data_IF_181405946534
#
_entry.id   IF_181405946534
#
_cell.length_a   1.000
_cell.length_b   1.000
_cell.length_c   1.000
_cell.angle_alpha   90.00
_cell.angle_beta   90.00
_cell.angle_gamma   90.00
#
_symmetry.space_group_name_H-M   'P 1'
#
loop_
_entity.id
_entity.type
_entity.pdbx_description
1 polymer ?
#
# COMPACT_ATOMS: atom_id res chain seq x y z
N UNK A 1 17.28 4.34 17.25
CA UNK A 1 18.16 2.18 16.91
C UNK A 1 19.10 2.38 15.89
N UNK A 2 20.11 2.19 15.95
CA UNK A 2 20.95 1.58 15.08
C UNK A 2 20.35 1.15 13.57
N UNK A 3 20.74 1.24 12.29
CA UNK A 3 19.90 0.75 11.42
C UNK A 3 21.18 -0.06 10.62
N UNK A 4 21.09 -1.74 10.57
CA UNK A 4 21.70 -2.65 10.15
C UNK A 4 21.26 -3.42 8.71
N UNK A 5 21.61 -2.77 7.73
CA UNK A 5 21.31 -3.35 6.72
C UNK A 5 21.69 -5.24 6.04
N UNK A 6 20.77 -5.44 5.59
CA UNK A 6 21.15 -6.90 5.29
C UNK A 6 20.16 -7.50 4.40
N UNK A 7 21.32 -7.78 3.46
CA UNK A 7 20.39 -8.44 2.01
C UNK A 7 19.84 -9.88 2.16
N UNK A 8 20.46 -10.43 2.97
CA UNK A 8 19.10 -11.81 3.10
C UNK A 8 18.04 -11.13 3.64
N UNK A 9 17.18 -10.61 4.11
CA UNK A 9 16.07 -9.76 4.63
C UNK A 9 15.42 -8.68 3.51
N UNK A 10 16.05 -8.97 2.02
CA UNK A 10 15.62 -8.33 0.76
C UNK A 10 14.28 -9.33 0.57
N UNK A 11 13.48 -8.61 -0.69
CA UNK A 11 12.19 -9.19 -1.77
C UNK A 11 12.70 -10.30 -2.26
N UNK A 12 11.94 -11.35 -2.57
CA UNK A 12 12.17 -12.05 -3.64
C UNK A 12 12.37 -11.60 -4.17
N UNK A 13 13.60 -11.83 -5.36
CA UNK A 13 13.98 -11.84 -6.62
C UNK A 13 13.05 -11.74 -8.10
N UNK A 14 12.49 -11.17 -8.67
CA UNK A 14 11.54 -11.36 -9.50
C UNK A 14 12.28 -11.21 -10.93
N UNK A 15 13.18 -11.00 -11.28
CA UNK A 15 13.99 -11.60 -12.38
C UNK A 15 13.35 -10.85 -13.56
N UNK A 16 12.99 -11.12 -14.24
CA UNK A 16 12.47 -10.67 -15.95
C UNK A 16 11.04 -9.48 -15.38
N UNK A 17 10.80 -9.86 -14.43
CA UNK A 17 9.61 -8.98 -13.85
C UNK A 17 10.01 -7.85 -13.61
N UNK A 18 11.10 -7.67 -13.03
CA UNK A 18 11.98 -6.54 -12.33
C UNK A 18 11.18 -4.99 -12.86
N UNK A 19 11.27 -3.69 -12.83
CA UNK A 19 10.75 -3.11 -13.05
C UNK A 19 9.43 -2.61 -14.12
N UNK A 20 8.62 -3.57 -14.36
CA UNK A 20 7.47 -3.94 -14.90
C UNK A 20 6.79 -3.54 -14.01
N UNK A 21 5.25 -3.08 -14.49
CA UNK A 21 4.02 -2.98 -13.11
C UNK A 21 3.10 -4.02 -13.96
N UNK A 22 2.42 -4.58 -12.81
CA UNK A 22 1.72 -5.66 -12.48
C UNK A 22 0.83 -6.05 -13.66
N UNK A 23 0.48 -5.14 -14.42
CA UNK A 23 -0.88 -5.05 -15.69
C UNK A 23 0.54 -5.21 -17.08
N UNK A 24 1.33 -4.69 -17.15
CA UNK A 24 2.50 -5.69 -17.64
C UNK A 24 2.66 -7.07 -17.50
N UNK A 25 3.17 -7.45 -16.68
CA UNK A 25 3.40 -8.73 -15.86
C UNK A 25 2.30 -9.66 -16.03
N UNK A 26 1.04 -9.28 -15.60
CA UNK A 26 -0.49 -9.70 -16.27
C UNK A 26 -0.91 -10.03 -17.59
N UNK A 27 -0.65 -9.18 -18.38
CA UNK A 27 -0.31 -9.23 -20.07
C UNK A 27 0.32 -10.05 -20.52
N UNK A 28 1.96 -10.45 -20.11
CA UNK A 28 2.59 -11.02 -20.87
C UNK A 28 2.81 -12.57 -20.06
N UNK A 29 2.62 -12.44 -18.61
CA UNK A 29 3.05 -13.90 -17.85
C UNK A 29 1.78 -13.83 -17.01
N UNK A 30 0.44 -14.10 -17.40
CA UNK A 30 -0.65 -14.45 -16.88
C UNK A 30 -0.93 -15.75 -15.89
N UNK A 31 0.05 -17.11 -16.46
CA UNK A 31 -0.35 -18.04 -15.73
C UNK A 31 1.04 -17.88 -14.56
N UNK A 32 1.84 -17.70 -15.02
CA UNK A 32 2.98 -17.20 -13.85
C UNK A 32 2.70 -16.40 -12.81
N UNK A 33 1.89 -15.37 -13.49
CA UNK A 33 1.22 -14.75 -11.74
C UNK A 33 0.14 -14.99 -11.26
N UNK A 34 -0.27 -15.96 -11.89
CA UNK A 34 -1.57 -16.73 -10.42
C UNK A 34 -0.26 -17.98 -10.20
N UNK A 35 0.40 -18.49 -10.69
CA UNK A 35 1.57 -19.17 -9.78
C UNK A 35 2.22 -18.65 -8.95
N UNK A 36 2.95 -17.20 -9.12
CA UNK A 36 3.01 -16.31 -7.64
C UNK A 36 2.09 -16.21 -6.52
N UNK A 37 0.83 -15.97 -7.05
CA UNK A 37 -0.19 -15.26 -6.06
C UNK A 37 -0.29 -16.35 -5.16
N UNK A 38 -0.73 -17.89 -5.83
CA UNK A 38 -1.36 -19.31 -5.33
C UNK A 38 -0.52 -20.50 -5.35
N UNK A 39 0.84 -20.51 -6.01
CA UNK A 39 1.16 -21.96 -6.35
C UNK A 39 2.89 -21.72 -6.48
N UNK A 40 3.09 -21.19 -5.29
CA UNK A 40 4.60 -20.43 -4.80
C UNK A 40 5.89 -21.64 -5.03
N UNK A 41 5.73 -23.09 -4.98
CA UNK A 41 6.26 -23.99 -5.47
C UNK A 41 6.25 -24.28 -6.79
N UNK A 42 5.53 -23.95 -7.46
CA UNK A 42 5.51 -23.48 -9.49
C UNK A 42 5.79 -22.59 -9.90
N UNK A 43 5.51 -21.46 -9.33
CA UNK A 43 6.14 -20.42 -9.77
C UNK A 43 7.67 -19.88 -10.17
N UNK A 44 7.56 -19.52 -11.35
CA UNK A 44 9.03 -19.81 -11.68
C UNK A 44 8.87 -19.09 -13.08
N UNK A 45 10.38 -17.68 -13.27
CA UNK A 45 10.43 -16.68 -14.24
C UNK A 45 11.79 -16.92 -14.58
N UNK A 46 12.54 -16.63 -15.83
CA UNK A 46 13.67 -16.35 -16.27
C UNK A 46 14.61 -15.02 -15.36
N UNK A 47 15.87 -16.00 -14.36
CA UNK A 47 16.20 -14.92 -13.07
C UNK A 47 15.71 -14.54 -12.00
N UNK A 48 14.31 -14.89 -11.99
CA UNK A 48 13.80 -15.16 -10.85
C UNK A 48 14.65 -15.97 -9.27
N UNK A 49 14.09 -15.68 -7.97
CA UNK A 49 14.52 -16.47 -7.29
C UNK A 49 13.09 -17.35 -6.88
N UNK A 50 13.20 -18.66 -6.31
CA UNK A 50 12.18 -19.60 -5.85
C UNK A 50 12.25 -19.16 -4.61
N UNK A 51 11.38 -19.62 -4.11
CA UNK A 51 10.65 -19.68 -2.68
C UNK A 51 11.49 -20.76 -1.82
N UNK A 52 12.08 -21.59 -2.33
CA UNK A 52 13.32 -22.44 -1.59
C UNK A 52 14.75 -21.18 -1.42
N UNK A 53 14.38 -20.67 -2.66
CA UNK A 53 16.10 -19.48 -2.46
C UNK A 53 15.67 -18.54 -1.20
N UNK A 54 15.04 -18.01 -0.99
CA UNK A 54 14.43 -17.24 0.00
C UNK A 54 14.46 -17.61 1.02
N UNK A 55 13.85 -18.77 1.11
CA UNK A 55 14.43 -20.16 2.69
C UNK A 55 15.83 -19.96 3.05
N UNK A 56 16.69 -20.90 1.50
CA UNK A 56 17.74 -20.85 2.21
C UNK A 56 18.89 -19.89 2.96
N UNK A 57 18.35 -18.51 1.98
CA UNK A 57 18.86 -17.34 3.11
C UNK A 57 18.26 -16.45 4.08
N UNK A 58 17.02 -16.33 4.19
CA UNK A 58 16.29 -15.84 4.90
C UNK A 58 16.01 -16.50 6.38
N UNK A 59 16.20 -17.93 6.44
CA UNK A 59 16.72 -18.58 7.89
C UNK A 59 17.69 -19.00 8.51
N UNK A 60 18.76 -19.15 7.57
CA UNK A 60 20.40 -18.64 8.46
C UNK A 60 20.88 -17.04 9.06
N UNK A 61 19.96 -16.73 8.43
CA UNK A 61 20.23 -14.40 8.83
C UNK A 61 19.70 -14.51 10.05
N UNK A 62 18.14 -14.92 9.66
CA UNK A 62 17.35 -15.04 11.24
C UNK A 62 17.92 -15.55 12.53
N UNK A 63 18.10 -16.84 12.57
CA UNK A 63 18.72 -17.72 13.25
C UNK A 63 20.19 -16.83 13.59
N UNK A 64 20.68 -16.13 12.48
CA UNK A 64 21.96 -15.90 13.64
C UNK A 64 21.65 -14.63 14.58
N UNK A 65 20.74 -13.60 13.59
CA UNK A 65 20.18 -12.84 14.32
C UNK A 65 19.69 -12.96 15.97
N UNK A 66 19.18 -13.80 16.14
CA UNK A 66 18.62 -14.53 17.11
C UNK A 66 19.72 -14.70 18.48
N UNK A 67 21.04 -15.64 18.02
CA UNK A 67 21.72 -15.47 18.50
C UNK A 67 22.89 -14.87 18.79
N UNK A 68 22.81 -13.38 17.93
CA UNK A 68 23.85 -12.12 18.16
C UNK A 68 22.81 -11.50 19.44
N UNK A 69 21.71 -11.78 19.40
CA UNK A 69 20.56 -10.64 19.75
C UNK A 69 19.62 -11.60 21.14
N UNK A 70 20.56 -12.39 21.91
CA UNK A 70 19.75 -13.24 22.73
C UNK A 70 19.57 -12.53 24.15
N UNK A 71 18.34 -12.66 24.74
CA UNK A 71 17.26 -11.87 25.27
C UNK A 71 16.82 -10.36 25.29
N UNK A 72 16.66 -10.11 23.97
CA UNK A 72 16.80 -8.94 23.57
C UNK A 72 15.37 -9.03 22.05
N UNK A 73 14.68 -7.49 22.08
CA UNK A 73 14.01 -7.25 21.59
C UNK A 73 14.45 -6.95 19.91
N UNK A 74 14.29 -7.43 18.76
CA UNK A 74 14.65 -6.85 17.26
C UNK A 74 13.76 -6.55 16.38
N UNK A 75 14.17 -5.63 16.02
CA UNK A 75 12.58 -4.95 14.76
C UNK A 75 13.80 -5.61 13.30
N UNK A 76 12.83 -6.45 12.42
CA UNK A 76 13.77 -6.76 11.16
C UNK A 76 12.57 -6.24 10.18
N UNK A 77 12.77 -5.13 9.62
CA UNK A 77 11.97 -4.41 8.17
C UNK A 77 12.32 -5.13 7.34
N UNK A 78 11.05 -5.86 6.46
CA UNK A 78 11.52 -6.59 5.13
C UNK A 78 9.93 -6.34 4.29
N UNK A 79 9.96 -7.76 3.38
CA UNK A 79 8.89 -7.73 2.02
C UNK A 79 7.74 -8.37 2.35
N UNK A 80 6.67 -8.31 1.56
CA UNK A 80 5.35 -9.02 1.35
C UNK A 80 5.55 -10.61 1.32
N UNK A 81 6.28 -10.71 -0.44
CA UNK A 81 6.18 -11.87 -0.24
C UNK A 81 7.64 -12.86 0.16
N UNK A 82 8.67 -12.73 0.29
CA UNK A 82 9.54 -12.99 1.39
C UNK A 82 9.07 -13.23 3.03
N UNK A 83 8.41 -12.43 3.39
CA UNK A 83 7.63 -12.96 5.12
C UNK A 83 6.60 -13.92 4.69
N UNK A 84 5.50 -13.65 4.05
CA UNK A 84 4.88 -14.47 3.51
C UNK A 84 5.46 -16.34 3.42
N UNK A 85 6.55 -16.29 2.65
CA UNK A 85 7.22 -17.21 2.56
C UNK A 85 7.65 -17.71 4.21
N UNK A 86 8.57 -17.05 4.62
CA UNK A 86 9.57 -17.41 5.67
C UNK A 86 8.32 -17.68 6.99
N UNK A 87 7.30 -16.88 7.06
CA UNK A 87 6.78 -17.22 8.15
C UNK A 87 5.47 -18.34 8.09
N UNK A 88 5.17 -18.70 6.55
CA UNK A 88 4.18 -19.87 6.34
C UNK A 88 5.40 -21.29 7.06
N UNK A 89 6.63 -21.06 6.40
CA UNK A 89 7.52 -22.42 6.82
C UNK A 89 7.57 -22.85 8.29
N UNK A 90 8.04 -21.08 9.13
CA UNK A 90 8.15 -21.23 10.35
C UNK A 90 7.04 -22.28 10.82
N UNK A 91 5.49 -22.27 10.58
CA UNK A 91 4.12 -22.28 10.83
C UNK A 91 4.05 -23.70 10.42
N UNK A 92 5.38 -24.54 9.75
CA UNK A 92 5.47 -26.24 9.23
C UNK A 92 4.46 -26.21 7.81
N UNK A 93 4.05 -25.07 7.19
CA UNK A 93 3.43 -24.83 6.16
C UNK A 93 4.30 -25.78 4.50
N UNK A 94 3.63 -26.23 3.77
CA UNK A 94 4.16 -26.77 2.49
C UNK A 94 4.70 -25.43 1.50
N UNK A 95 5.35 -25.57 0.60
CA UNK A 95 5.51 -24.44 -0.04
C UNK A 95 3.96 -24.26 -1.20
N UNK A 96 3.52 -25.20 -1.15
CA UNK A 96 2.16 -25.41 -2.29
C UNK A 96 1.13 -24.67 -1.00
N UNK A 97 1.13 -24.96 0.20
CA UNK A 97 0.23 -24.29 1.22
C UNK A 97 0.47 -22.80 1.42
N UNK A 98 1.91 -22.71 1.44
CA UNK A 98 2.03 -21.02 1.71
C UNK A 98 1.37 -20.42 0.41
N UNK A 99 1.32 -21.04 -0.64
CA UNK A 99 0.96 -20.13 -1.78
C UNK A 99 -0.59 -19.90 -1.46
N UNK A 100 -1.38 -20.84 -0.88
CA UNK A 100 -2.78 -20.18 -0.43
C UNK A 100 -2.73 -19.13 1.02
N UNK A 101 -1.59 -18.98 1.26
CA UNK A 101 -1.85 -18.06 2.22
C UNK A 101 -2.06 -16.68 2.22
N UNK A 102 -2.44 -15.56 2.72
CA UNK A 102 -2.57 -14.04 2.63
C UNK A 102 -0.87 -13.68 2.45
N UNK A 103 -1.04 -12.63 1.87
CA UNK A 103 -0.04 -11.53 2.28
C UNK A 103 -0.51 -10.88 3.18
N UNK A 104 0.34 -10.38 4.42
CA UNK A 104 0.23 -9.45 5.00
C UNK A 104 -0.03 -7.93 4.61
N UNK A 105 -0.60 -7.27 5.26
CA UNK A 105 -1.06 -5.35 4.87
C UNK A 105 0.63 -4.80 4.74
N UNK A 106 0.56 -3.59 4.00
CA UNK A 106 1.61 -2.84 4.07
C UNK A 106 1.57 -2.49 5.88
N UNK A 107 2.85 -2.25 6.25
CA UNK A 107 3.18 -2.08 8.13
C UNK A 107 2.20 -3.31 8.86
N UNK A 108 2.22 -4.33 8.66
CA UNK A 108 2.02 -5.31 9.52
C UNK A 108 2.59 -5.98 10.02
N UNK A 109 2.57 -5.95 11.22
CA UNK A 109 3.70 -6.44 12.24
C UNK A 109 2.80 -7.88 12.08
N UNK A 110 4.29 -8.60 12.41
CA UNK A 110 4.27 -10.60 12.49
C UNK A 110 5.83 -10.21 13.64
N UNK A 111 4.98 -11.42 14.95
CA UNK A 111 5.89 -11.66 16.03
C UNK A 111 6.37 -13.01 16.02
N UNK A 112 7.59 -12.98 15.99
CA UNK A 112 8.03 -14.15 16.54
C UNK A 112 9.36 -14.35 17.61
N UNK A 113 8.79 -15.19 18.56
CA UNK A 113 9.60 -15.71 19.81
C UNK A 113 10.72 -16.73 19.62
N UNK A 114 11.89 -16.77 19.82
CA UNK A 114 12.93 -17.53 19.97
C UNK A 114 13.58 -18.18 21.24
N UNK A 115 13.64 -19.40 21.32
CA UNK A 115 13.83 -20.30 22.10
C UNK A 115 15.49 -20.82 21.36
N UNK A 116 16.50 -20.62 21.99
CA UNK A 116 17.83 -20.61 21.34
C UNK A 116 17.81 -21.13 19.90
N UNK A 117 17.42 -22.43 18.89
CA UNK A 117 17.17 -22.24 17.48
C UNK A 117 15.94 -22.78 17.10
N UNK A 118 14.99 -22.62 18.11
CA UNK A 118 13.52 -22.70 18.13
C UNK A 118 12.92 -21.87 18.15
N UNK A 119 12.14 -21.31 16.59
CA UNK A 119 11.48 -20.27 16.08
C UNK A 119 10.28 -20.32 16.37
N UNK A 120 9.41 -19.50 16.86
CA UNK A 120 7.75 -19.58 17.03
C UNK A 120 7.30 -18.45 16.63
N UNK A 121 6.44 -18.32 15.29
CA UNK A 121 5.01 -17.76 15.26
C UNK A 121 4.11 -16.96 16.03
N UNK A 122 4.13 -16.19 16.93
CA UNK A 122 2.68 -16.23 17.88
C UNK A 122 1.65 -15.50 16.95
N UNK A 123 1.92 -14.38 16.23
CA UNK A 123 0.84 -14.12 15.44
C UNK A 123 1.90 -13.64 13.98
N UNK A 124 1.15 -13.10 12.73
CA UNK A 124 1.28 -12.53 11.81
C UNK A 124 0.29 -12.00 11.18
N UNK A 125 0.65 -10.89 11.10
CA UNK A 125 -0.18 -9.80 9.68
C UNK A 125 -1.14 -9.40 10.57
N UNK A 126 -0.55 -8.52 11.68
CA UNK A 126 -1.46 -8.15 12.66
C UNK A 126 -1.20 -6.32 11.67
N UNK A 127 -2.71 -6.06 11.36
CA UNK A 127 -3.08 -4.57 10.83
C UNK A 127 -3.86 -3.23 12.23
N UNK A 128 -3.87 -3.90 13.01
CA UNK A 128 -5.26 -3.12 14.47
C UNK A 128 -4.68 -1.89 14.38
N UNK A 129 -3.64 -1.82 13.91
CA UNK A 129 -2.98 0.06 14.01
C UNK A 129 -3.77 0.85 12.90
N UNK A 130 -3.79 0.03 11.48
CA UNK A 130 -4.33 0.90 10.54
C UNK A 130 -5.98 1.00 10.87
N UNK A 131 -6.86 0.29 11.76
CA UNK A 131 -7.85 -0.42 11.57
C UNK A 131 -8.68 0.64 12.67
N UNK A 132 -7.90 0.91 14.04
CA UNK A 132 -8.65 1.60 14.56
C UNK A 132 -8.82 3.23 15.12
N UNK A 133 -7.49 3.82 13.78
CA UNK A 133 -7.01 5.44 13.56
C UNK A 133 -7.98 5.57 12.65
N UNK A 134 -8.42 6.80 13.03
CA UNK A 134 -9.35 7.57 11.49
C UNK A 134 -8.49 8.00 10.66
N UNK A 135 -9.00 7.72 9.28
CA UNK A 135 -8.44 7.94 7.96
C UNK A 135 -7.32 6.83 7.57
N UNK A 136 -7.05 5.81 8.52
CA UNK A 136 -5.88 4.76 8.11
C UNK A 136 -6.61 3.65 7.73
N UNK A 137 -7.90 3.39 8.19
CA UNK A 137 -8.45 2.05 7.82
C UNK A 137 -8.55 1.57 6.57
N UNK A 138 -9.02 2.76 6.08
CA UNK A 138 -8.90 2.68 4.34
C UNK A 138 -7.94 2.28 3.35
N UNK A 139 -6.69 2.56 3.70
CA UNK A 139 -5.44 2.05 3.33
C UNK A 139 -4.90 0.57 4.00
N UNK A 140 -5.62 0.27 4.92
CA UNK A 140 -4.90 -0.61 5.77
C UNK A 140 -5.18 -2.47 5.25
N UNK A 141 -6.86 -2.34 3.86
CA UNK A 141 -6.95 -3.13 3.40
C UNK A 141 -6.67 -3.70 2.22
N UNK A 142 -5.58 -3.63 1.56
CA UNK A 142 -5.43 -4.50 0.45
C UNK A 142 -6.18 -5.93 0.29
N UNK A 143 -7.36 -5.62 -0.72
CA UNK A 143 -7.99 -6.92 -1.26
C UNK A 143 -7.44 -7.25 -2.19
N UNK A 144 -7.09 -6.37 -3.47
CA UNK A 144 -7.16 -6.90 -4.65
C UNK A 144 -6.42 -8.20 -5.00
N UNK A 145 -5.87 -8.61 -4.19
CA UNK A 145 -5.07 -9.92 -4.41
C UNK A 145 -6.06 -11.01 -3.67
N UNK A 146 -6.93 -10.71 -3.29
CA UNK A 146 -7.67 -11.88 -2.43
C UNK A 146 -8.89 -12.76 -3.87
N UNK A 147 -9.06 -11.41 -5.25
CA UNK A 147 -10.10 -11.50 -6.07
C UNK A 147 -9.55 -12.15 -7.04
N UNK A 148 -9.34 -13.27 -7.11
CA UNK A 148 -8.88 -14.29 -8.66
C UNK A 148 -7.91 -14.04 -8.70
N UNK A 149 -6.55 -13.81 -8.03
CA UNK A 149 -5.58 -13.50 -8.52
C UNK A 149 -5.15 -12.37 -9.70
N UNK A 150 -5.72 -11.57 -9.44
CA UNK A 150 -5.68 -10.73 -11.11
C UNK A 150 -5.14 -9.36 -10.15
N UNK A 151 -4.50 -8.53 -10.82
CA UNK A 151 -3.98 -7.21 -10.94
C UNK A 151 -5.13 -6.51 -10.70
N UNK A 152 -5.48 -5.56 -9.48
CA UNK A 152 -6.62 -4.39 -9.49
C UNK A 152 -6.18 -3.14 -10.69
N UNK A 153 -6.98 -3.48 -11.79
CA UNK A 153 -6.96 -2.09 -12.51
C UNK A 153 -6.46 -1.05 -11.84
N UNK A 154 -5.49 -0.47 -12.48
CA UNK A 154 -5.18 0.70 -11.95
C UNK A 154 -5.70 1.86 -12.70
N UNK A 155 -5.67 2.94 -11.90
CA UNK A 155 -6.50 4.28 -12.04
C UNK A 155 -4.84 4.84 -12.98
N UNK A 156 -5.25 5.92 -14.01
CA UNK A 156 -4.38 6.76 -14.67
C UNK A 156 -4.85 7.96 -14.48
N UNK A 157 -3.52 9.08 -14.44
CA UNK A 157 -4.01 10.06 -14.24
C UNK A 157 -3.88 11.19 -15.62
N UNK A 158 -4.56 11.88 -16.16
CA UNK A 158 -3.81 12.80 -16.86
C UNK A 158 -4.30 14.14 -16.66
N UNK A 159 -3.97 15.65 -17.60
CA UNK A 159 -4.65 16.71 -17.78
C UNK A 159 -6.14 16.24 -18.20
N UNK A 160 -7.25 17.19 -17.78
CA UNK A 160 -8.51 17.07 -17.76
C UNK A 160 -8.73 18.22 -19.30
N UNK A 161 -9.19 17.67 -20.33
CA UNK A 161 -10.00 18.65 -21.20
C UNK A 161 -11.21 19.39 -20.58
N UNK A 162 -11.16 21.19 -21.28
CA UNK A 162 -12.73 21.38 -20.68
C UNK A 162 -13.77 20.70 -21.17
N UNK A 163 -14.13 20.26 -22.13
CA UNK A 163 -14.99 19.04 -22.15
C UNK A 163 -15.03 17.98 -20.84
N UNK A 164 -14.10 17.42 -20.90
CA UNK A 164 -13.91 16.91 -19.40
C UNK A 164 -14.81 16.97 -17.79
N UNK A 165 -14.08 18.48 -17.88
CA UNK A 165 -14.41 19.81 -16.84
C UNK A 165 -15.42 19.51 -16.73
N UNK A 166 -16.25 20.02 -17.53
CA UNK A 166 -17.69 19.72 -18.03
C UNK A 166 -18.51 18.76 -18.26
N UNK A 167 -18.23 17.89 -17.87
CA UNK A 167 -18.98 16.31 -18.08
C UNK A 167 -18.87 16.02 -16.70
N UNK A 168 -18.25 16.53 -15.93
CA UNK A 168 -18.09 16.12 -14.56
C UNK A 168 -18.84 17.84 -13.47
N UNK A 169 -19.12 18.40 -14.18
CA UNK A 169 -19.24 19.81 -13.79
C UNK A 169 -18.65 20.59 -13.31
N UNK A 170 -17.45 20.39 -13.58
CA UNK A 170 -16.22 20.67 -12.47
C UNK A 170 -16.25 22.41 -13.10
N UNK A 171 -16.05 23.75 -12.14
CA UNK A 171 -14.89 24.81 -12.89
C UNK A 171 -13.78 25.07 -14.25
N UNK A 172 -13.97 25.94 -14.80
CA UNK A 172 -13.29 26.26 -15.39
C UNK A 172 -11.86 26.76 -15.03
N UNK A 173 -11.76 26.68 -14.18
CA UNK A 173 -10.57 27.00 -13.21
C UNK A 173 -9.72 26.38 -12.33
N UNK A 174 -8.58 26.44 -12.12
CA UNK A 174 -7.68 25.33 -11.64
C UNK A 174 -6.87 24.40 -12.35
N UNK A 175 -6.17 23.64 -11.75
CA UNK A 175 -5.23 22.54 -12.42
C UNK A 175 -6.15 21.50 -12.56
N UNK A 176 -6.79 21.14 -13.51
CA UNK A 176 -7.98 19.82 -13.83
C UNK A 176 -6.99 18.53 -13.95
N UNK A 177 -7.47 17.07 -13.27
CA UNK A 177 -7.10 16.10 -13.35
C UNK A 177 -8.41 14.91 -13.54
N UNK A 178 -8.19 14.71 -14.96
CA UNK A 178 -8.75 13.21 -15.23
C UNK A 178 -8.15 12.12 -14.89
N UNK A 179 -9.44 11.08 -14.11
CA UNK A 179 -9.00 9.89 -13.64
C UNK A 179 -9.87 8.91 -14.43
N UNK A 180 -8.79 8.23 -14.74
CA UNK A 180 -9.16 6.90 -16.04
C UNK A 180 -9.18 5.64 -15.24
N UNK A 181 -10.05 4.61 -15.53
CA UNK A 181 -10.08 3.49 -15.30
C UNK A 181 -9.39 2.47 -16.76
N UNK A 182 -8.94 1.74 -16.31
CA UNK A 182 -7.85 1.05 -17.06
C UNK A 182 -7.31 2.19 -18.32
N UNK A 183 -6.96 2.95 -18.49
CA UNK A 183 -6.77 4.10 -19.40
C UNK A 183 -7.68 3.93 -20.24
N UNK A 184 -8.85 3.48 -19.96
CA UNK A 184 -10.03 3.55 -20.86
C UNK A 184 -11.00 4.61 -21.10
N UNK A 185 -11.31 3.99 -19.65
CA UNK A 185 -12.59 4.80 -19.04
C UNK A 185 -12.65 5.92 -18.53
N UNK A 186 -13.06 6.95 -18.40
CA UNK A 186 -13.50 8.29 -17.56
C UNK A 186 -14.08 8.05 -16.78
N UNK A 187 -13.19 7.72 -15.05
CA UNK A 187 -14.49 7.63 -13.65
C UNK A 187 -14.64 8.71 -13.27
N UNK A 188 -13.47 9.91 -13.33
CA UNK A 188 -13.62 10.74 -12.01
C UNK A 188 -12.30 11.78 -12.84
N UNK A 189 -13.01 13.14 -11.60
CA UNK A 189 -12.20 14.66 -12.19
C UNK A 189 -11.97 14.73 -10.67
N UNK A 190 -10.87 15.62 -10.62
CA UNK A 190 -10.20 16.30 -9.16
C UNK A 190 -9.66 17.47 -9.93
N UNK A 191 -9.78 19.09 -9.19
CA UNK A 191 -9.06 20.17 -9.34
C UNK A 191 -8.72 20.43 -8.55
N UNK A 192 -7.04 21.08 -8.45
CA UNK A 192 -6.45 21.80 -7.27
C UNK A 192 -6.06 23.24 -7.69
N UNK A 193 -6.04 23.82 -6.41
CA UNK A 193 -5.29 25.36 -6.30
C UNK A 193 -4.43 25.22 -5.17
N UNK A 194 -3.55 25.55 -5.65
CA UNK A 194 -2.19 26.03 -5.10
C UNK A 194 -2.51 27.52 -4.01
N UNK A 195 -2.22 27.46 -3.26
CA UNK A 195 -2.24 28.48 -1.93
C UNK A 195 -1.09 28.99 -1.18
N UNK A 196 -0.35 29.33 -0.49
CA UNK A 196 0.10 29.68 0.25
C UNK A 196 1.01 28.92 0.64
N UNK A 197 0.52 28.21 1.57
CA UNK A 197 1.17 27.02 2.56
C UNK A 197 0.18 25.39 2.50
N UNK A 198 -0.68 25.41 1.61
CA UNK A 198 -1.39 24.41 1.51
C UNK A 198 -2.37 23.81 -0.46
N UNK A 199 -2.58 23.02 -0.15
CA UNK A 199 -2.81 22.62 -1.66
C UNK A 199 -4.47 22.70 -1.64
N UNK A 200 -5.37 23.26 -2.22
CA UNK A 200 -6.90 23.49 -1.90
C UNK A 200 -7.55 22.24 -2.81
N UNK A 201 -8.38 21.62 -2.54
CA UNK A 201 -9.30 20.80 -3.61
C UNK A 201 -10.47 21.52 -3.59
N UNK A 202 -10.54 22.07 -5.07
CA UNK A 202 -11.96 22.63 -5.38
C UNK A 202 -12.96 21.95 -6.00
N UNK A 203 -12.28 20.83 -6.81
CA UNK A 203 -13.53 20.36 -7.33
C UNK A 203 -12.96 18.33 -7.10
N UNK A 204 -14.03 17.50 -6.57
CA UNK A 204 -13.48 16.07 -6.48
C UNK A 204 -14.82 15.39 -6.82
N UNK A 205 -14.93 14.59 -8.37
CA UNK A 205 -16.17 14.03 -8.19
C UNK A 205 -15.82 12.30 -9.11
N UNK A 206 -16.66 11.89 -8.82
CA UNK A 206 -16.46 10.25 -9.31
C UNK A 206 -17.88 10.05 -10.29
N UNK A 207 -17.92 9.29 -11.47
CA UNK A 207 -19.16 9.05 -12.13
C UNK A 207 -19.69 8.44 -11.39
N UNK A 208 -21.31 8.56 -11.30
CA UNK A 208 -22.00 7.71 -10.76
C UNK A 208 -22.00 6.14 -10.54
N UNK A 209 -21.75 5.19 -11.64
CA UNK A 209 -21.41 3.79 -12.12
C UNK A 209 -20.40 3.53 -10.76
N UNK A 210 -19.46 4.67 -10.86
CA UNK A 210 -18.50 3.98 -10.18
C UNK A 210 -18.18 4.31 -8.37
N UNK A 211 -19.26 4.70 -7.80
CA UNK A 211 -19.38 5.66 -6.68
C UNK A 211 -19.42 4.40 -5.64
N UNK A 212 -18.99 4.02 -4.85
CA UNK A 212 -19.40 3.41 -3.86
C UNK A 212 -18.36 2.06 -4.02
N UNK A 213 -17.66 2.19 -5.32
CA UNK A 213 -16.43 1.19 -5.21
C UNK A 213 -15.14 1.32 -5.01
N UNK A 214 -14.75 2.28 -4.05
CA UNK A 214 -13.40 2.85 -3.58
C UNK A 214 -12.60 3.35 -4.39
N UNK A 215 -13.28 3.54 -5.72
CA UNK A 215 -12.39 4.46 -6.67
C UNK A 215 -12.31 5.57 -6.29
N UNK A 216 -12.66 6.21 -5.71
CA UNK A 216 -12.43 7.37 -5.22
C UNK A 216 -11.66 7.83 -4.06
N UNK A 217 -10.53 6.84 -3.79
CA UNK A 217 -9.80 6.72 -2.37
C UNK A 217 -8.50 7.09 -3.87
N UNK A 218 -7.83 6.38 -4.45
CA UNK A 218 -6.61 6.52 -5.06
C UNK A 218 -6.68 7.70 -5.34
N UNK A 219 -6.97 8.80 -6.04
CA UNK A 219 -7.06 10.18 -6.16
C UNK A 219 -6.59 10.78 -5.31
N UNK A 220 -6.88 10.71 -4.13
CA UNK A 220 -6.70 11.15 -2.83
C UNK A 220 -4.95 11.05 -2.74
N UNK A 221 -4.62 9.77 -3.19
CA UNK A 221 -2.91 9.61 -3.04
C UNK A 221 -1.77 10.69 -4.27
N UNK A 222 -2.61 10.74 -5.18
CA UNK A 222 -2.08 11.77 -6.51
C UNK A 222 -2.31 13.68 -6.07
N UNK A 223 -3.37 13.68 -5.26
CA UNK A 223 -3.52 14.86 -4.61
C UNK A 223 -2.35 15.15 -3.42
N UNK A 224 -2.20 14.22 -2.55
CA UNK A 224 -1.25 14.18 -1.43
C UNK A 224 0.18 14.37 -2.15
N UNK A 225 0.38 13.54 -2.86
CA UNK A 225 1.76 13.33 -3.72
C UNK A 225 1.67 14.83 -4.29
N UNK A 226 1.05 15.66 -5.04
CA UNK A 226 1.00 16.80 -6.12
C UNK A 226 1.65 17.59 -4.49
N UNK A 227 0.69 17.76 -3.37
CA UNK A 227 0.81 18.99 -2.19
C UNK A 227 2.32 18.43 -1.97
N UNK A 228 2.77 17.60 -1.89
CA UNK A 228 4.29 17.60 -0.93
C UNK A 228 5.17 17.76 -1.94
N UNK A 229 5.26 17.52 -3.10
CA UNK A 229 6.16 17.89 -4.50
C UNK A 229 6.14 19.34 -4.50
N UNK A 230 4.85 20.10 -4.14
CA UNK A 230 4.95 21.66 -4.14
C UNK A 230 5.66 21.68 -2.64
N UNK A 231 6.14 21.20 -1.96
CA UNK A 231 6.47 21.28 -0.48
C UNK A 231 5.68 22.46 0.44
N UNK A 232 4.44 21.81 0.23
CA UNK A 232 2.64 22.25 0.86
C UNK A 232 2.66 21.12 2.25
N UNK A 233 2.35 21.30 2.95
CA UNK A 233 2.00 20.55 4.46
C UNK A 233 0.73 20.21 4.38
N UNK A 234 -0.35 21.27 3.94
CA UNK A 234 -1.95 20.86 4.42
C UNK A 234 -2.25 20.84 2.77
N UNK A 235 -3.18 20.19 2.98
CA UNK A 235 -4.61 19.66 2.25
C UNK A 235 -6.05 20.61 2.53
N UNK A 236 -6.69 21.47 1.77
CA UNK A 236 -7.51 21.88 2.01
C UNK A 236 -9.08 21.75 1.13
N UNK A 237 -10.33 21.74 1.81
CA UNK A 237 -11.03 21.32 0.96
C UNK A 237 -12.87 22.15 1.49
N UNK A 238 -13.94 22.76 0.97
CA UNK A 238 -14.73 23.34 1.27
C UNK A 238 -15.49 22.10 1.46
N UNK A 239 -16.19 21.59 2.40
CA UNK A 239 -17.61 20.42 2.38
C UNK A 239 -18.43 20.73 2.34
N UNK A 240 -19.35 21.48 0.64
CA UNK A 240 -20.44 21.99 0.86
C UNK A 240 -21.77 21.41 0.91
N UNK A 241 -21.46 19.83 0.70
CA UNK A 241 -22.77 18.91 0.93
C UNK A 241 -22.16 17.62 2.10
N UNK A 242 -22.84 18.05 3.19
CA UNK A 242 -22.48 17.02 4.64
C UNK A 242 -22.66 15.85 4.41
N UNK A 243 -23.59 15.40 3.71
CA UNK A 243 -23.46 13.41 3.40
C UNK A 243 -22.30 13.15 3.12
N UNK A 244 -21.20 13.77 2.11
CA UNK A 244 -19.94 13.52 2.02
C UNK A 244 -19.09 13.56 3.57
N UNK A 245 -19.43 14.24 4.28
CA UNK A 245 -18.20 14.67 5.34
C UNK A 245 -17.98 13.07 6.13
N UNK A 246 -18.25 12.28 5.99
CA UNK A 246 -17.78 10.94 6.40
C UNK A 246 -16.71 10.47 5.50
N UNK A 247 -16.97 10.47 4.64
CA UNK A 247 -15.85 10.19 3.00
C UNK A 247 -14.80 10.88 3.38
N UNK A 248 -14.67 12.19 4.10
CA UNK A 248 -13.32 13.19 3.97
C UNK A 248 -12.83 12.55 5.04
N UNK A 249 -13.43 12.87 6.16
CA UNK A 249 -12.86 12.22 7.65
C UNK A 249 -12.25 11.11 7.66
N UNK A 250 -12.96 9.70 6.90
CA UNK A 250 -12.49 8.64 6.52
C UNK A 250 -10.79 9.03 5.76
N UNK A 251 -10.69 10.05 5.15
CA UNK A 251 -9.85 10.15 4.01
C UNK A 251 -8.95 10.82 5.28
N UNK A 252 -9.04 11.70 6.42
CA UNK A 252 -7.94 11.94 7.50
C UNK A 252 -8.47 13.79 7.21
N UNK A 253 -9.27 14.08 6.60
CA UNK A 253 -10.00 15.98 7.06
C UNK A 253 -10.30 16.07 8.66
N UNK A 254 -9.83 16.90 9.06
CA UNK A 254 -11.00 17.20 10.25
C UNK A 254 -11.22 18.89 9.75
N UNK A 255 -12.21 19.81 10.63
CA UNK A 255 -12.82 20.64 10.89
C UNK A 255 -14.20 20.99 11.19
N UNK A 256 -14.30 21.74 12.13
CA UNK A 256 -15.68 21.49 12.56
C UNK A 256 -16.71 22.56 11.93
N UNK A 257 -15.99 23.19 10.81
CA UNK A 257 -16.58 24.22 9.64
C UNK A 257 -16.87 23.33 8.09
N UNK A 258 -17.43 23.88 7.57
CA UNK A 258 -17.52 23.62 6.01
C UNK A 258 -15.93 23.86 5.64
N UNK A 259 -15.20 24.36 6.20
CA UNK A 259 -13.81 24.37 5.34
C UNK A 259 -13.06 22.58 6.46
N UNK A 260 -12.24 22.20 5.31
CA UNK A 260 -12.18 20.93 5.82
C UNK A 260 -10.49 21.21 5.62
N UNK A 261 -9.22 20.29 6.66
CA UNK A 261 -8.02 20.52 6.68
C UNK A 261 -7.69 19.10 6.61
N UNK A 262 -6.36 18.90 5.96
CA UNK A 262 -5.46 17.43 6.46
C UNK A 262 -3.98 18.15 6.29
N UNK A 263 -3.69 17.43 7.32
CA UNK A 263 -1.80 17.46 7.49
C UNK A 263 -1.12 16.43 6.48
N UNK A 264 -0.61 16.78 5.49
CA UNK A 264 0.01 15.88 4.16
C UNK A 264 1.68 15.64 4.72
N UNK A 265 2.22 16.58 6.16
CA UNK A 265 3.96 16.32 6.29
C UNK A 265 3.93 14.96 6.43
N UNK A 266 5.02 14.53 5.77
CA UNK A 266 5.63 13.38 6.45
C UNK A 266 5.89 13.07 7.90
N UNK A 267 4.78 12.44 8.49
CA UNK A 267 5.19 12.06 10.12
C UNK A 267 6.29 10.86 9.78
N UNK A 268 7.97 11.56 10.39
CA UNK A 268 8.89 10.55 10.34
C UNK A 268 8.30 9.78 11.90
N UNK A 269 7.71 8.73 12.09
CA UNK A 269 7.51 8.67 13.46
C UNK A 269 8.54 8.65 14.47
N UNK A 270 9.10 9.45 15.93
CA UNK A 270 9.73 9.28 16.57
C UNK A 270 10.05 8.13 16.79
N UNK A 271 10.78 7.40 16.89
CA UNK A 271 10.96 5.68 16.84
C UNK A 271 11.87 5.58 18.22
N UNK A 272 12.00 6.60 19.12
CA UNK A 272 12.61 7.00 20.36
C UNK A 272 10.82 6.94 21.48
N UNK A 273 9.95 7.15 21.02
CA UNK A 273 8.60 7.05 21.62
C UNK A 273 8.01 6.11 22.26
N UNK A 274 8.48 5.14 20.58
CA UNK A 274 7.88 3.29 20.89
C UNK A 274 9.24 2.53 21.60
N UNK A 275 9.95 3.09 22.51
CA UNK A 275 10.97 1.82 22.92
C UNK A 275 11.11 2.44 24.70
N UNK A 276 10.31 3.03 24.82
CA UNK A 276 9.99 3.62 26.43
C UNK A 276 8.97 3.18 26.87
N UNK A 277 8.08 2.21 26.97
CA UNK A 277 7.49 1.57 27.16
C UNK A 277 7.35 0.01 27.78
#
# INVERSE_FOLDING_TARGET
LPLHPDPAFREIGMGVWEGLTWRQIETRWPLQLMEFNRQLDRWHVEGCETARMVLDRYLPALRRVVREHDGQTVAIFSHGAALRIVLGALQGLSLADIGQTSHGDNTAVSLIEADGDELRVVFRDDNSHLTGQEGLSTFGKQTWWKTKGMVEPGQLYRPASHEQCRLFGAPESGQSTAVWYNGQELIGLFQTVRESDALRITWYGMDPLWRGRRQGIPPMGQIIQQGRRLGLEHLRLTCTDESLRPFWQRLGFYGDGPELEKNIRLQIPNLREWVME
#
